data_IF_726930449634
#
_entry.id   IF_726930449634
#
_cell.length_a   1.000
_cell.length_b   1.000
_cell.length_c   1.000
_cell.angle_alpha   90.00
_cell.angle_beta   90.00
_cell.angle_gamma   90.00
#
_symmetry.space_group_name_H-M   'P 1'
#
loop_
_entity.id
_entity.type
_entity.pdbx_description
1 polymer ?
#
# COMPACT_ATOMS: atom_id res chain seq x y z
N UNK A 1 28.37 1.65 -7.92
CA UNK A 1 27.00 1.69 -8.95
C UNK A 1 25.80 2.77 -7.70
N UNK A 2 25.71 3.77 -9.34
CA UNK A 2 24.93 5.07 -9.24
C UNK A 2 23.88 5.22 -9.28
N UNK A 3 23.01 5.34 -8.43
CA UNK A 3 21.63 5.42 -8.77
C UNK A 3 21.34 7.06 -8.64
N UNK A 4 20.78 7.54 -9.85
CA UNK A 4 20.27 8.91 -8.99
C UNK A 4 19.00 9.35 -9.24
N UNK A 5 18.26 9.82 -8.30
CA UNK A 5 16.87 10.75 -8.61
C UNK A 5 16.85 11.62 -8.83
N UNK A 6 15.51 11.95 -9.82
CA UNK A 6 14.88 13.30 -10.23
C UNK A 6 13.87 13.58 -10.05
N UNK A 7 13.64 14.78 -9.68
CA UNK A 7 12.35 15.09 -9.12
C UNK A 7 11.33 15.51 -10.75
N UNK A 8 10.15 15.08 -10.68
CA UNK A 8 9.61 15.69 -11.97
C UNK A 8 7.91 15.57 -10.79
N UNK A 9 6.76 16.33 -11.66
CA UNK A 9 5.56 16.31 -10.92
C UNK A 9 5.13 15.48 -10.85
N UNK A 10 4.16 15.29 -9.93
CA UNK A 10 3.04 13.71 -10.02
C UNK A 10 2.00 13.74 -10.84
N UNK A 11 1.77 14.70 -11.62
CA UNK A 11 1.11 14.67 -12.78
C UNK A 11 1.90 14.15 -13.79
N UNK A 12 2.89 14.47 -13.97
CA UNK A 12 3.83 13.83 -15.11
C UNK A 12 4.58 12.57 -15.10
N UNK A 13 4.95 12.25 -13.81
CA UNK A 13 4.80 10.97 -13.37
C UNK A 13 3.71 9.86 -13.91
N UNK A 14 2.89 10.08 -13.05
CA UNK A 14 1.34 9.38 -13.36
C UNK A 14 0.89 9.46 -15.03
N UNK A 15 1.52 10.36 -15.71
CA UNK A 15 1.15 10.26 -17.36
C UNK A 15 1.86 9.50 -18.00
N UNK A 16 3.46 9.62 -17.89
CA UNK A 16 4.07 8.53 -18.27
C UNK A 16 3.71 7.27 -18.33
N UNK A 17 3.39 7.19 -16.88
CA UNK A 17 3.43 5.56 -16.60
C UNK A 17 1.66 4.85 -16.56
N UNK A 18 1.07 5.97 -17.48
CA UNK A 18 -0.28 5.45 -18.33
C UNK A 18 -1.18 4.48 -17.22
N UNK A 19 -1.32 3.42 -18.21
CA UNK A 19 -2.76 2.09 -18.67
C UNK A 19 -1.38 1.29 -17.75
N UNK A 20 -0.38 1.51 -16.89
CA UNK A 20 0.40 0.77 -15.80
C UNK A 20 -0.23 1.30 -14.29
N UNK A 21 -1.11 2.38 -14.30
CA UNK A 21 -1.63 2.83 -12.83
C UNK A 21 -3.06 2.95 -13.35
N UNK A 22 -4.23 2.63 -12.74
CA UNK A 22 -3.48 1.50 -10.25
C UNK A 22 -2.76 0.93 -11.08
N UNK A 23 -1.68 0.40 -10.21
CA UNK A 23 -1.02 -1.19 -10.38
C UNK A 23 -1.68 -2.18 -9.99
N UNK A 24 -1.70 -3.33 -11.04
CA UNK A 24 -2.46 -4.62 -10.59
C UNK A 24 -1.90 -5.31 -8.76
N UNK A 25 -2.79 -5.96 -8.08
CA UNK A 25 -2.18 -6.26 -7.31
C UNK A 25 -1.51 -7.78 -7.37
N UNK A 26 -0.67 -7.97 -6.59
CA UNK A 26 0.06 -9.05 -6.72
C UNK A 26 1.31 -9.02 -7.72
N UNK A 27 1.54 -7.58 -8.41
CA UNK A 27 2.34 -7.59 -9.25
C UNK A 27 3.86 -7.43 -8.71
N UNK A 28 5.03 -7.38 -9.29
CA UNK A 28 6.28 -7.22 -8.62
C UNK A 28 6.28 -5.79 -8.35
N UNK A 29 6.96 -4.83 -7.63
CA UNK A 29 7.13 -3.19 -7.21
C UNK A 29 8.13 -3.34 -6.52
N UNK A 30 9.39 -2.17 -6.62
CA UNK A 30 10.08 -1.40 -5.75
C UNK A 30 9.59 -0.72 -5.08
N UNK A 31 9.99 -0.50 -3.68
CA UNK A 31 9.61 0.21 -2.38
C UNK A 31 11.19 0.97 -2.41
N UNK A 32 11.37 2.42 -2.49
CA UNK A 32 12.28 3.24 -2.50
C UNK A 32 12.14 3.60 -0.18
N UNK A 33 13.26 3.62 0.32
CA UNK A 33 13.50 4.16 1.47
C UNK A 33 12.38 5.11 1.72
N UNK A 34 11.56 5.45 2.75
CA UNK A 34 10.51 6.72 2.81
C UNK A 34 11.52 7.91 3.49
N UNK A 35 12.60 7.85 3.68
CA UNK A 35 13.54 9.15 3.97
C UNK A 35 14.01 9.61 2.87
N UNK A 36 14.03 8.82 1.33
CA UNK A 36 14.12 9.33 0.23
C UNK A 36 14.13 10.24 -0.14
N UNK A 37 15.35 11.03 -0.75
CA UNK A 37 14.76 12.85 -0.75
C UNK A 37 13.69 13.16 -1.89
N UNK A 38 13.31 12.29 -3.43
CA UNK A 38 12.56 11.88 -4.10
C UNK A 38 11.66 10.98 -3.88
N UNK A 39 10.44 10.87 -3.76
CA UNK A 39 9.24 10.07 -3.19
C UNK A 39 8.52 10.23 -4.85
N UNK A 40 8.66 10.98 -5.74
CA UNK A 40 7.81 10.66 -6.91
C UNK A 40 8.88 11.54 -7.83
N UNK A 41 9.10 10.90 -9.06
CA UNK A 41 9.86 11.08 -9.86
C UNK A 41 10.10 10.68 -10.47
N UNK A 42 11.77 10.23 -11.04
CA UNK A 42 12.65 9.39 -11.79
C UNK A 42 13.65 8.70 -11.39
N UNK A 43 14.18 7.74 -10.98
CA UNK A 43 15.57 6.87 -10.78
C UNK A 43 15.92 6.40 -12.45
N UNK A 44 17.34 7.41 -11.99
CA UNK A 44 18.03 6.68 -13.01
C UNK A 44 19.38 6.21 -12.51
N UNK A 45 19.47 4.40 -12.77
CA UNK A 45 20.50 3.16 -12.78
C UNK A 45 20.98 2.96 -13.14
N UNK A 46 22.59 3.15 -13.03
CA UNK A 46 23.56 2.44 -14.37
C UNK A 46 24.05 1.24 -13.75
N UNK A 47 23.59 0.19 -14.37
CA UNK A 47 24.16 -1.07 -14.12
C UNK A 47 25.77 -1.53 -14.31
N UNK A 48 26.13 -0.50 -15.50
CA UNK A 48 27.55 -1.07 -15.70
C UNK A 48 27.84 0.42 -16.01
N UNK A 49 29.03 0.90 -15.24
CA UNK A 49 29.61 2.04 -15.24
C UNK A 49 29.90 2.41 -17.13
N UNK A 50 30.15 3.55 -17.33
CA UNK A 50 30.24 3.85 -19.05
C UNK A 50 29.34 3.31 -19.66
N UNK A 51 28.04 2.39 -19.42
CA UNK A 51 27.23 2.16 -20.60
C UNK A 51 25.85 3.29 -20.55
N UNK A 52 25.01 3.05 -20.70
CA UNK A 52 23.00 3.66 -20.88
C UNK A 52 22.63 3.23 -19.67
N UNK A 53 22.26 3.92 -18.89
CA UNK A 53 21.74 3.17 -18.26
C UNK A 53 19.96 3.68 -18.21
N UNK A 54 19.03 3.08 -17.60
CA UNK A 54 17.41 3.18 -17.36
C UNK A 54 17.02 4.07 -16.65
N UNK A 55 16.08 4.75 -17.11
CA UNK A 55 15.15 5.31 -16.40
C UNK A 55 13.84 5.30 -15.67
N UNK A 56 13.56 5.05 -14.32
CA UNK A 56 12.67 4.41 -13.82
C UNK A 56 11.44 5.29 -13.58
N UNK A 57 10.16 5.44 -13.49
CA UNK A 57 9.05 6.62 -13.07
C UNK A 57 9.33 6.06 -11.35
N UNK A 58 9.37 6.64 -10.66
CA UNK A 58 8.93 6.40 -9.51
C UNK A 58 7.47 7.25 -9.28
N UNK A 59 6.51 6.38 -7.94
CA UNK A 59 5.39 7.08 -7.68
C UNK A 59 5.16 7.05 -6.84
N UNK A 60 5.31 7.99 -5.45
CA UNK A 60 4.31 7.53 -4.42
C UNK A 60 5.44 6.73 -3.53
N UNK A 61 6.83 6.62 -3.67
CA UNK A 61 7.43 6.07 -3.24
C UNK A 61 7.90 4.70 -3.52
N UNK A 62 7.38 4.48 -4.87
CA UNK A 62 7.01 3.02 -5.42
C UNK A 62 7.52 3.22 -6.74
N UNK A 63 8.39 2.09 -7.81
CA UNK A 63 8.56 1.43 -8.85
C UNK A 63 7.85 0.49 -9.35
N UNK A 64 6.71 0.57 -10.29
CA UNK A 64 5.72 -0.75 -10.65
C UNK A 64 6.78 -1.03 -12.04
N UNK A 65 6.01 -2.25 -12.70
CA UNK A 65 6.93 -2.50 -13.60
C UNK A 65 6.43 -1.87 -14.78
N UNK A 66 7.63 -1.67 -15.73
CA UNK A 66 7.44 -0.57 -16.43
C UNK A 66 8.92 -1.15 -18.02
N UNK A 67 8.23 -0.85 -18.82
CA UNK A 67 9.67 -0.91 -20.20
C UNK A 67 11.04 -0.65 -20.13
N UNK A 68 11.23 -0.16 -19.15
CA UNK A 68 12.39 0.59 -19.12
C UNK A 68 13.00 -0.84 -18.32
N UNK A 69 12.97 -1.50 -17.76
CA UNK A 69 13.51 -2.72 -17.76
C UNK A 69 13.00 -4.37 -16.40
N UNK A 70 13.73 -4.56 -16.31
CA UNK A 70 13.32 -5.58 -15.11
C UNK A 70 13.42 -4.92 -13.38
N UNK A 71 12.93 -5.09 -12.70
CA UNK A 71 12.70 -4.71 -11.28
C UNK A 71 13.69 -5.71 -10.31
N UNK A 72 13.44 -7.31 -10.47
CA UNK A 72 14.56 -7.76 -9.83
C UNK A 72 15.76 -7.63 -9.26
N UNK A 73 16.85 -6.55 -10.41
CA UNK A 73 17.96 -6.21 -9.91
C UNK A 73 17.92 -5.27 -9.02
N UNK A 74 16.83 -4.49 -9.93
CA UNK A 74 16.78 -2.89 -9.28
C UNK A 74 17.28 -2.42 -7.47
N UNK A 75 17.22 -3.11 -6.53
CA UNK A 75 17.05 -3.43 -4.90
C UNK A 75 18.71 -3.08 -5.16
N UNK A 76 19.39 -4.01 -5.63
CA UNK A 76 21.30 -4.07 -5.75
C UNK A 76 21.83 -2.75 -6.04
N UNK A 77 20.93 -1.61 -6.75
CA UNK A 77 21.37 -0.34 -7.18
C UNK A 77 20.92 0.74 -6.38
N UNK A 78 19.56 0.71 -6.05
CA UNK A 78 19.15 1.75 -5.08
C UNK A 78 19.45 1.61 -3.88
N UNK A 79 20.12 1.94 -2.81
CA UNK A 79 20.70 1.82 -1.61
C UNK A 79 19.11 1.94 -1.08
N UNK A 80 18.71 0.53 -0.15
CA UNK A 80 17.72 0.67 1.04
C UNK A 80 16.18 0.26 0.26
N UNK A 81 16.79 0.09 -1.29
CA UNK A 81 14.90 0.02 -1.72
C UNK A 81 14.95 -1.78 -1.51
N UNK A 82 13.63 -2.20 -1.59
CA UNK A 82 13.36 -3.35 -1.40
C UNK A 82 12.19 -3.65 -2.47
N UNK A 83 12.30 -5.04 -2.99
CA UNK A 83 11.53 -5.78 -3.72
C UNK A 83 10.30 -6.26 -2.95
N UNK A 84 8.99 -5.73 -3.55
CA UNK A 84 7.89 -6.17 -3.29
C UNK A 84 6.96 -6.69 -4.22
N UNK A 85 5.52 -6.71 -3.65
CA UNK A 85 4.56 -6.63 -4.69
C UNK A 85 3.33 -5.89 -4.34
N UNK A 86 2.58 -5.37 -5.23
CA UNK A 86 1.61 -4.58 -5.21
C UNK A 86 0.46 -5.16 -4.14
N UNK A 87 0.15 -4.33 -3.19
CA UNK A 87 -0.67 -4.96 -1.97
C UNK A 87 -1.91 -5.26 -2.93
N UNK A 88 -2.57 -6.00 -2.58
CA UNK A 88 -4.07 -6.12 -2.94
C UNK A 88 -5.02 -6.07 -2.13
N UNK A 89 -6.38 -4.84 -2.50
CA UNK A 89 -7.61 -5.15 -1.02
C UNK A 89 -7.45 -6.97 -0.44
N UNK A 90 -6.84 -6.57 0.74
CA UNK A 90 -7.34 -7.70 1.55
C UNK A 90 -8.59 -7.71 2.18
N UNK A 91 -9.74 -8.46 1.72
CA UNK A 91 -10.93 -7.94 2.43
C UNK A 91 -10.42 -8.07 3.91
N UNK A 92 -11.26 -7.34 4.73
CA UNK A 92 -11.19 -7.43 6.37
C UNK A 92 -11.83 -8.87 6.71
N UNK A 93 -10.66 -9.65 7.53
CA UNK A 93 -11.01 -10.63 8.27
C UNK A 93 -12.76 -11.12 9.00
N UNK A 94 -13.03 -9.67 9.49
CA UNK A 94 -14.31 -9.75 9.47
C UNK A 94 -14.98 -8.68 8.97
N UNK A 95 -16.77 -9.07 8.13
CA UNK A 95 -17.63 -8.25 8.37
C UNK A 95 -17.72 -7.27 9.67
N UNK A 96 -18.17 -5.99 9.84
CA UNK A 96 -18.33 -5.57 10.89
C UNK A 96 -19.36 -6.24 11.21
N UNK A 97 -19.54 -6.55 12.68
CA UNK A 97 -20.72 -6.94 13.38
C UNK A 97 -21.42 -6.27 13.96
N UNK A 98 -21.97 -5.38 12.76
CA UNK A 98 -23.14 -4.54 13.44
C UNK A 98 -24.44 -5.39 13.69
N UNK A 99 -24.35 -5.77 14.94
CA UNK A 99 -26.08 -6.38 15.48
C UNK A 99 -26.71 -5.31 15.25
N UNK A 100 -27.35 -5.28 14.28
CA UNK A 100 -28.88 -4.49 14.23
C UNK A 100 -29.05 -4.19 15.55
N UNK A 101 -29.13 -2.61 15.79
CA UNK A 101 -30.15 -2.30 16.98
C UNK A 101 -31.22 -2.12 16.89
N UNK A 102 -31.91 -3.53 16.64
CA UNK A 102 -33.32 -4.12 16.57
C UNK A 102 -34.33 -2.71 17.45
N UNK A 103 -35.09 -1.89 17.45
CA UNK A 103 -36.18 -1.51 18.17
C UNK A 103 -36.88 -1.89 18.92
N UNK A 104 -36.63 -3.34 19.28
CA UNK A 104 -37.59 -4.36 19.59
C UNK A 104 -37.11 -5.24 20.91
N UNK A 105 -36.52 -4.28 21.64
CA UNK A 105 -36.44 -4.72 23.24
C UNK A 105 -37.40 -5.06 23.58
N UNK A 106 -37.68 -6.25 23.90
CA UNK A 106 -39.00 -6.29 24.67
C UNK A 106 -38.99 -6.04 26.00
N UNK A 107 -39.98 -5.10 26.65
CA UNK A 107 -40.10 -4.85 28.39
C UNK A 107 -39.30 -5.81 29.05
N UNK A 108 -38.38 -5.77 29.74
CA UNK A 108 -38.10 -6.29 30.95
C UNK A 108 -38.50 -6.35 31.88
N UNK A 109 -39.36 -7.53 32.53
CA UNK A 109 -40.10 -7.32 33.60
C UNK A 109 -39.43 -6.82 34.57
N UNK A 110 -40.35 -5.66 35.44
CA UNK A 110 -39.71 -5.08 36.82
C UNK A 110 -39.16 -5.97 37.88
N UNK A 111 -38.16 -6.18 38.20
CA UNK A 111 -37.63 -7.32 39.09
C UNK A 111 -38.17 -6.23 40.33
N UNK A 112 -39.43 -7.52 40.50
CA UNK A 112 -40.19 -7.14 41.69
C UNK A 112 -39.94 -7.79 43.09
N UNK A 113 -38.87 -7.15 43.92
CA UNK A 113 -38.76 -7.34 45.26
C UNK A 113 -39.54 -7.73 46.05
N UNK A 114 -39.15 -8.73 46.89
CA UNK A 114 -40.47 -9.62 47.48
C UNK A 114 -39.97 -10.41 48.50
N UNK A 115 -39.65 -9.08 49.40
CA UNK A 115 -38.88 -10.15 50.62
C UNK A 115 -40.14 -10.48 51.21
N UNK A 116 -39.87 -11.49 52.35
CA UNK A 116 -40.54 -12.60 53.12
C UNK A 116 -41.58 -13.03 53.06
N UNK A 117 -41.63 -14.62 53.45
CA UNK A 117 -42.42 -15.48 54.44
C UNK A 117 -43.00 -14.99 55.29
N UNK A 118 -44.43 -15.38 55.97
CA UNK A 118 -44.35 -16.51 55.84
C UNK A 118 -46.20 -17.43 55.89
N UNK A 119 -46.53 -18.47 55.95
CA UNK A 119 -47.85 -18.92 56.26
C UNK A 119 -47.29 -20.88 55.82
N UNK A 120 -47.01 -22.01 57.08
CA UNK A 120 -48.23 -22.28 57.65
C UNK A 120 -47.19 -23.11 58.83
#
# INVERSE_FOLDING_TARGET
MTSMYISLDRAEVVLCLDRRIPAQPGRPMVRVPADAEVQTGGVAVHRVEGQPGYLYYLLDGCIYEQDAGRLDDLPDHIPGAALTVVPGDIPPDKPPSTTPDYPWDPPVPPEGDATTTPAE
#
